data_IF_390838766856
#
_entry.id   IF_390838766856
#
_cell.length_a   1.000
_cell.length_b   1.000
_cell.length_c   1.000
_cell.angle_alpha   90.00
_cell.angle_beta   90.00
_cell.angle_gamma   90.00
#
_symmetry.space_group_name_H-M   'P 1'
#
loop_
_entity.id
_entity.type
_entity.pdbx_description
1 polymer ?
#
# COMPACT_ATOMS: atom_id res chain seq x y z
N UNK A 1 -14.97 -12.16 -15.88
CA UNK A 1 -16.14 -10.98 -15.76
C UNK A 1 -15.57 -10.58 -15.17
N UNK A 2 -15.12 -9.28 -14.10
CA UNK A 2 -14.41 -8.39 -13.18
C UNK A 2 -15.69 -8.68 -12.64
N UNK A 3 -16.12 -8.92 -11.15
CA UNK A 3 -17.16 -8.77 -10.19
C UNK A 3 -16.68 -7.97 -9.02
N UNK A 4 -15.49 -7.38 -8.20
CA UNK A 4 -15.41 -6.18 -7.98
C UNK A 4 -13.63 -6.09 -8.64
N UNK A 5 -13.53 -4.31 -7.91
CA UNK A 5 -12.15 -3.82 -8.27
C UNK A 5 -11.90 -3.48 -6.97
N UNK A 6 -10.84 -3.54 -6.61
CA UNK A 6 -9.94 -2.86 -5.38
C UNK A 6 -9.21 -1.88 -5.85
N UNK A 7 -9.26 -0.58 -5.44
CA UNK A 7 -8.62 0.58 -5.92
C UNK A 7 -6.85 0.86 -4.71
N UNK A 8 -6.16 0.50 -5.23
CA UNK A 8 -4.86 1.09 -4.94
C UNK A 8 -3.73 2.30 -5.34
N UNK A 9 -3.11 3.14 -4.15
CA UNK A 9 -2.55 4.01 -4.66
C UNK A 9 -1.47 4.13 -5.67
N UNK A 10 -0.77 3.08 -5.69
CA UNK A 10 0.81 2.89 -6.47
C UNK A 10 0.67 1.46 -6.64
N UNK A 11 1.72 1.11 -7.80
CA UNK A 11 2.16 -0.10 -7.88
C UNK A 11 2.46 -1.27 -7.09
N UNK A 12 3.48 -0.44 -5.99
CA UNK A 12 3.91 -1.40 -5.11
C UNK A 12 2.57 -1.80 -4.43
N UNK A 13 1.48 -1.10 -4.33
CA UNK A 13 0.21 -1.39 -2.94
C UNK A 13 -0.66 -2.75 -3.88
N UNK A 14 -0.46 -2.46 -5.18
CA UNK A 14 -1.07 -3.58 -6.09
C UNK A 14 -0.38 -4.91 -5.79
N UNK A 15 1.22 -4.98 -6.02
CA UNK A 15 2.07 -6.03 -5.86
C UNK A 15 1.68 -6.92 -4.68
N UNK A 16 1.62 -5.45 -4.26
CA UNK A 16 1.67 -6.15 -2.24
C UNK A 16 0.06 -6.72 -1.92
N UNK A 17 -0.62 -6.29 -2.31
CA UNK A 17 -2.22 -6.99 -2.26
C UNK A 17 -2.20 -8.23 -3.01
N UNK A 18 -1.24 -8.26 -4.34
CA UNK A 18 -1.83 -9.79 -4.84
C UNK A 18 -0.88 -11.04 -4.28
N UNK A 19 0.48 -10.35 -3.70
CA UNK A 19 1.09 -11.00 -3.20
C UNK A 19 0.76 -11.91 -2.14
N UNK A 20 0.54 -11.03 -0.94
CA UNK A 20 -0.69 -11.46 0.12
C UNK A 20 -1.50 -12.47 -0.12
N UNK A 21 -2.42 -12.10 -1.00
CA UNK A 21 -3.60 -12.84 -2.11
C UNK A 21 -3.38 -14.02 -2.32
N UNK A 22 -2.31 -14.19 -2.81
CA UNK A 22 -1.33 -15.19 -3.51
C UNK A 22 -1.31 -16.67 -2.36
N UNK A 23 -0.31 -15.49 -1.21
CA UNK A 23 0.19 -16.42 0.11
C UNK A 23 -0.95 -16.95 0.58
N UNK A 24 -2.33 -16.14 0.74
CA UNK A 24 -3.44 -16.78 1.22
C UNK A 24 -4.29 -18.24 0.74
N UNK A 25 -3.99 -18.20 -0.81
CA UNK A 25 -4.49 -18.93 -1.14
C UNK A 25 -6.11 -18.49 -1.89
N UNK A 26 -5.40 -16.94 -2.26
CA UNK A 26 -6.70 -16.55 -2.60
C UNK A 26 -6.24 -15.72 -3.89
N UNK A 27 -6.89 -16.49 -5.10
CA UNK A 27 -7.12 -16.19 -6.78
C UNK A 27 -7.44 -15.16 -6.82
N UNK A 28 -7.04 -13.53 -6.87
CA UNK A 28 -8.31 -12.74 -6.68
C UNK A 28 -8.63 -12.79 -8.42
N UNK A 29 -7.81 -12.77 -9.46
CA UNK A 29 -8.63 -12.63 -10.78
C UNK A 29 -9.27 -13.85 -11.01
N UNK A 30 -9.29 -14.55 -10.62
CA UNK A 30 -10.11 -16.13 -10.39
C UNK A 30 -11.58 -16.05 -9.90
N UNK A 31 -11.14 -15.02 -8.82
CA UNK A 31 -12.78 -14.66 -8.49
C UNK A 31 -12.87 -13.50 -9.31
N UNK A 32 -12.64 -13.15 -9.85
CA UNK A 32 -13.03 -11.75 -10.38
C UNK A 32 -12.93 -10.36 -10.09
N UNK A 33 -11.37 -10.80 -9.06
CA UNK A 33 -11.22 -9.36 -8.39
C UNK A 33 -10.31 -8.80 -9.23
N UNK A 34 -10.13 -7.51 -9.61
CA UNK A 34 -9.05 -6.59 -10.04
C UNK A 34 -8.40 -5.76 -9.08
N UNK A 35 -7.05 -6.06 -8.87
CA UNK A 35 -6.45 -4.64 -8.26
C UNK A 35 -5.81 -3.97 -9.36
N UNK A 36 -6.16 -2.15 -9.03
CA UNK A 36 -5.93 -1.09 -10.21
C UNK A 36 -5.43 0.13 -9.17
N UNK A 37 -4.19 0.53 -9.29
CA UNK A 37 -3.39 1.28 -9.46
C UNK A 37 -3.74 2.67 -9.73
N UNK A 38 -4.44 3.61 -9.11
CA UNK A 38 -4.91 4.96 -9.47
C UNK A 38 -3.79 5.87 -9.72
N UNK A 39 -2.93 5.98 -9.04
CA UNK A 39 -1.96 6.75 -9.61
C UNK A 39 -2.15 8.24 -8.67
N UNK A 40 -2.67 7.66 -7.61
CA UNK A 40 -3.06 8.90 -6.10
C UNK A 40 -4.31 8.90 -5.99
N UNK A 41 -4.69 9.37 -5.13
CA UNK A 41 -6.04 9.20 -4.03
C UNK A 41 -6.98 10.29 -5.02
N UNK A 42 -6.56 11.31 -5.77
CA UNK A 42 -7.05 12.41 -6.55
C UNK A 42 -7.57 11.84 -7.36
N UNK A 43 -7.31 10.79 -8.27
CA UNK A 43 -7.64 10.11 -9.49
C UNK A 43 -9.09 8.97 -9.16
N UNK A 44 -9.33 8.88 -7.47
CA UNK A 44 -10.56 7.57 -7.42
C UNK A 44 -11.59 8.31 -7.72
N UNK A 45 -12.18 9.46 -7.96
CA UNK A 45 -13.69 9.66 -8.24
C UNK A 45 -13.51 9.08 -9.88
N UNK A 46 -12.39 10.07 -10.74
CA UNK A 46 -12.61 9.60 -12.20
C UNK A 46 -12.23 8.44 -12.60
N UNK A 47 -11.62 7.42 -11.55
CA UNK A 47 -11.38 6.07 -12.21
C UNK A 47 -13.31 5.18 -11.40
N UNK A 48 -13.51 5.72 -10.41
CA UNK A 48 -14.80 5.47 -10.06
C UNK A 48 -16.13 5.15 -11.42
N UNK A 49 -15.66 6.20 -11.73
CA UNK A 49 -16.77 6.87 -13.61
C UNK A 49 -16.68 5.98 -14.16
N UNK A 50 -15.72 4.81 -14.17
CA UNK A 50 -15.77 3.47 -15.00
C UNK A 50 -15.86 2.18 -14.80
N UNK A 51 -16.58 2.14 -13.24
CA UNK A 51 -16.75 1.13 -12.60
C UNK A 51 -18.66 1.39 -12.31
N UNK A 52 -19.48 1.26 -12.77
CA UNK A 52 -20.90 1.16 -12.84
C UNK A 52 -20.90 -0.29 -12.79
N UNK A 53 -21.94 -0.60 -11.98
CA UNK A 53 -22.78 -1.91 -11.12
C UNK A 53 -21.46 -2.85 -10.78
N UNK A 54 -20.45 -2.42 -10.25
CA UNK A 54 -19.52 -3.22 -9.72
C UNK A 54 -19.35 -2.93 -8.47
N UNK A 55 -18.90 -3.99 -7.70
CA UNK A 55 -18.21 -4.01 -6.17
C UNK A 55 -17.30 -2.81 -5.99
N UNK A 56 -16.76 -2.19 -5.55
CA UNK A 56 -15.62 -1.01 -5.27
C UNK A 56 -15.36 -1.33 -4.00
N UNK A 57 -14.18 -1.33 -3.66
CA UNK A 57 -13.46 -1.15 -2.39
C UNK A 57 -11.94 -0.21 -2.61
N UNK A 58 -11.10 -0.24 -1.48
CA UNK A 58 -9.92 0.23 -1.82
C UNK A 58 -8.83 0.04 -0.35
N UNK A 59 -7.58 0.60 -0.55
CA UNK A 59 -6.74 1.38 0.45
C UNK A 59 -6.10 2.07 -0.14
N UNK A 60 -6.16 2.95 0.88
CA UNK A 60 -5.24 4.52 0.74
C UNK A 60 -4.70 4.62 1.98
N UNK A 61 -3.79 5.68 1.54
CA UNK A 61 -3.00 6.41 2.94
C UNK A 61 -3.79 7.55 3.57
N UNK A 62 -3.59 6.86 5.11
CA UNK A 62 -4.34 8.34 5.88
C UNK A 62 -4.31 9.72 5.93
N UNK A 63 -2.87 10.23 5.24
CA UNK A 63 -2.89 11.54 4.64
C UNK A 63 -3.93 11.91 3.04
N UNK A 64 -4.23 11.03 2.67
CA UNK A 64 -5.13 11.39 1.51
C UNK A 64 -6.72 11.29 1.96
N UNK A 65 -7.11 10.27 3.56
CA UNK A 65 -8.04 10.38 3.50
C UNK A 65 -9.34 11.33 3.03
N UNK A 66 -8.85 12.78 3.37
CA UNK A 66 -10.08 13.81 2.47
C UNK A 66 -10.45 13.92 1.28
N UNK A 67 -9.31 13.36 0.21
CA UNK A 67 -9.63 13.52 -0.84
C UNK A 67 -9.97 12.33 -1.30
N UNK A 68 -9.98 11.24 -0.92
CA UNK A 68 -10.59 9.78 -0.81
C UNK A 68 -12.12 10.03 -1.04
N UNK A 69 -12.37 10.46 0.42
CA UNK A 69 -13.67 10.17 0.32
C UNK A 69 -14.46 11.50 -0.50
N UNK A 70 -13.87 12.51 -0.63
CA UNK A 70 -14.81 13.40 -1.40
C UNK A 70 -15.16 12.94 -2.70
N UNK A 71 -14.04 11.99 -3.29
CA UNK A 71 -13.63 11.43 -4.24
C UNK A 71 -15.18 10.19 -4.81
N UNK A 72 -15.42 9.76 -3.41
CA UNK A 72 -16.61 8.59 -3.25
C UNK A 72 -17.58 9.28 -2.94
N UNK A 73 -17.59 10.26 -2.38
CA UNK A 73 -19.08 11.16 -1.94
C UNK A 73 -19.52 11.63 -3.65
N UNK A 74 -18.44 12.41 -4.30
CA UNK A 74 -19.31 12.85 -5.82
C UNK A 74 -19.19 11.97 -7.15
N UNK A 75 -18.72 10.31 -6.16
CA UNK A 75 -19.08 9.22 -7.53
C UNK A 75 -20.78 8.63 -6.74
N UNK A 76 -21.13 8.94 -5.38
CA UNK A 76 -22.21 8.24 -5.31
C UNK A 76 -21.72 7.13 -4.35
N UNK A 77 -20.44 6.96 -4.05
CA UNK A 77 -20.26 5.52 -3.78
C UNK A 77 -20.03 5.73 -2.64
N UNK A 78 -20.52 4.57 -1.33
CA UNK A 78 -20.39 4.51 0.24
C UNK A 78 -19.10 4.44 0.61
N UNK A 79 -18.17 4.51 2.02
CA UNK A 79 -17.24 4.45 1.84
C UNK A 79 -16.96 3.17 2.45
N UNK A 80 -17.79 2.36 2.28
CA UNK A 80 -17.63 0.67 2.88
C UNK A 80 -16.98 0.19 1.97
N UNK A 81 -16.09 -0.75 2.32
CA UNK A 81 -14.97 -1.50 1.65
C UNK A 81 -13.62 -0.57 1.31
N UNK A 82 -13.21 0.13 2.08
CA UNK A 82 -12.14 1.42 1.42
C UNK A 82 -11.46 1.44 3.26
N UNK A 83 -10.33 1.40 3.55
CA UNK A 83 -9.49 1.45 4.63
C UNK A 83 -8.48 2.13 4.27
N UNK A 84 -8.15 2.88 5.37
CA UNK A 84 -6.70 3.73 5.53
C UNK A 84 -5.39 3.05 6.28
N UNK A 85 -4.42 3.08 5.49
CA UNK A 85 -3.35 2.78 6.17
C UNK A 85 -2.84 3.77 6.78
N UNK A 86 -1.93 3.54 8.30
CA UNK A 86 -1.60 4.75 9.08
C UNK A 86 -0.09 4.38 9.42
N UNK A 87 0.95 5.10 9.28
CA UNK A 87 0.69 6.37 8.11
C UNK A 87 0.52 6.11 6.85
N UNK A 88 0.94 4.42 6.28
CA UNK A 88 1.61 3.94 4.63
C UNK A 88 1.16 2.47 4.90
N UNK A 89 1.04 2.25 3.44
CA UNK A 89 1.11 0.32 3.79
C UNK A 89 2.76 0.11 3.80
N UNK A 90 3.61 0.85 3.93
CA UNK A 90 5.10 0.41 4.53
C UNK A 90 5.12 0.69 5.65
N UNK A 91 4.43 1.40 6.25
CA UNK A 91 4.20 1.83 8.15
C UNK A 91 3.64 1.07 8.35
N UNK A 92 1.78 0.16 7.79
CA UNK A 92 1.60 -0.76 7.86
C UNK A 92 2.50 -2.20 8.17
N UNK A 93 3.65 -2.28 7.20
CA UNK A 93 4.03 -3.24 7.41
C UNK A 93 5.09 -3.39 8.34
N UNK A 94 5.88 -2.46 8.41
CA UNK A 94 7.25 -2.12 9.55
C UNK A 94 6.36 -2.74 10.85
N UNK A 95 4.97 -1.97 10.86
CA UNK A 95 4.15 -2.26 12.38
C UNK A 95 4.04 -3.98 12.38
N UNK A 96 3.32 -4.67 11.59
CA UNK A 96 2.88 -5.91 11.85
C UNK A 96 4.20 -6.65 12.07
N UNK A 97 5.60 -6.64 11.23
CA UNK A 97 6.31 -6.99 11.53
C UNK A 97 7.62 -7.03 12.68
N UNK A 98 7.29 -5.63 12.91
CA UNK A 98 8.62 -5.11 13.76
C UNK A 98 10.01 -4.95 13.35
N UNK A 99 10.33 -4.19 13.79
CA UNK A 99 11.89 -3.60 13.73
C UNK A 99 13.12 -4.61 13.38
N UNK A 100 12.90 -5.83 13.83
CA UNK A 100 13.98 -6.79 14.14
C UNK A 100 13.50 -7.91 12.88
N UNK A 101 12.26 -8.18 12.71
CA UNK A 101 12.23 -9.35 11.48
C UNK A 101 12.20 -8.37 9.99
N UNK A 102 12.15 -7.13 10.15
CA UNK A 102 12.21 -6.04 9.13
C UNK A 102 13.93 -5.96 8.85
N UNK A 103 14.30 -6.06 9.81
CA UNK A 103 16.09 -5.33 9.65
C UNK A 103 16.40 -7.21 9.24
N UNK A 104 16.05 -8.23 9.67
CA UNK A 104 16.66 -9.51 9.04
C UNK A 104 16.12 -9.84 7.59
N UNK A 105 14.80 -9.14 7.50
CA UNK A 105 14.88 -9.46 6.12
C UNK A 105 15.37 -8.40 4.68
N UNK A 106 15.78 -7.58 5.00
CA UNK A 106 16.87 -6.49 4.91
C UNK A 106 18.32 -6.66 4.57
N UNK A 107 18.53 -8.04 5.70
CA UNK A 107 19.71 -8.55 5.67
C UNK A 107 19.93 -9.48 4.79
N UNK A 108 19.26 -10.69 4.95
CA UNK A 108 18.90 -12.10 4.03
C UNK A 108 18.94 -11.47 2.41
N UNK A 109 18.11 -9.82 2.05
CA UNK A 109 18.11 -9.87 0.96
C UNK A 109 19.25 -8.80 0.33
N UNK A 110 20.61 -8.60 1.26
CA UNK A 110 21.88 -8.53 1.17
C UNK A 110 21.85 -7.10 0.97
N UNK A 111 21.00 -6.56 1.52
CA UNK A 111 20.49 -4.92 1.39
C UNK A 111 21.07 -3.99 2.61
N UNK A 112 22.06 -4.59 3.94
CA UNK A 112 22.18 -4.12 5.12
C UNK A 112 23.11 -3.21 4.78
N UNK A 113 24.20 -3.45 3.97
CA UNK A 113 25.15 -2.20 3.79
C UNK A 113 24.30 -1.06 3.25
N UNK A 114 23.57 -1.00 2.47
CA UNK A 114 22.52 0.05 1.72
C UNK A 114 21.65 0.77 3.05
N UNK A 115 21.06 -0.20 3.79
CA UNK A 115 20.40 0.42 4.97
C UNK A 115 21.18 1.15 5.95
N UNK A 116 22.66 0.71 6.15
CA UNK A 116 23.38 0.72 7.32
C UNK A 116 24.26 2.82 6.60
N UNK A 117 24.28 2.53 4.94
CA UNK A 117 24.45 4.23 5.00
C UNK A 117 23.69 5.14 4.98
N UNK A 118 21.98 4.80 4.75
CA UNK A 118 20.96 5.26 4.68
C UNK A 118 21.09 5.95 6.39
N UNK A 119 20.76 4.84 7.12
CA UNK A 119 20.88 5.18 8.40
C UNK A 119 21.91 6.29 9.30
N UNK A 120 22.87 6.22 8.55
CA UNK A 120 23.82 7.01 8.38
C UNK A 120 23.45 8.82 8.70
N UNK A 121 22.30 9.38 8.10
CA UNK A 121 22.14 10.35 7.60
C UNK A 121 21.41 11.39 8.37
N UNK A 122 22.02 12.81 9.12
CA UNK A 122 21.55 13.38 10.36
C UNK A 122 20.12 13.40 10.41
N UNK A 123 19.19 13.46 9.69
CA UNK A 123 18.24 13.25 9.27
C UNK A 123 17.24 11.80 9.93
N UNK A 124 17.76 11.46 9.97
CA UNK A 124 17.69 9.62 9.86
C UNK A 124 18.04 8.72 10.81
N UNK A 125 19.31 8.97 11.51
CA UNK A 125 20.05 8.49 12.70
C UNK A 125 19.35 8.40 13.71
N UNK A 126 18.98 9.53 14.21
CA UNK A 126 18.21 9.75 15.84
C UNK A 126 16.93 9.45 15.53
N UNK A 127 16.41 8.69 14.62
CA UNK A 127 15.00 7.77 14.51
C UNK A 127 14.60 6.80 15.31
N UNK A 128 13.88 6.51 15.87
CA UNK A 128 13.41 4.92 16.33
C UNK A 128 14.04 4.40 14.90
N UNK A 129 14.32 3.35 14.97
CA UNK A 129 14.69 2.06 13.54
C UNK A 129 13.31 1.38 13.22
N UNK A 130 12.58 1.77 13.77
CA UNK A 130 10.96 1.32 13.01
C UNK A 130 10.76 2.74 12.11
N UNK A 131 11.04 3.31 12.43
CA UNK A 131 10.90 5.13 11.79
C UNK A 131 12.07 4.76 10.49
N UNK A 132 13.16 4.42 10.82
CA UNK A 132 14.67 4.14 9.84
C UNK A 132 13.99 3.21 8.85
N UNK A 133 13.01 1.98 9.16
CA UNK A 133 12.82 0.96 8.56
C UNK A 133 11.68 1.56 7.62
N UNK A 134 10.65 1.74 7.74
CA UNK A 134 9.67 2.60 6.87
C UNK A 134 10.14 3.92 5.65
N UNK A 135 11.21 4.72 6.51
CA UNK A 135 11.82 5.64 5.78
C UNK A 135 12.58 5.49 4.30
N UNK A 136 13.03 3.98 4.62
CA UNK A 136 14.00 3.30 4.24
C UNK A 136 13.25 2.54 2.67
N UNK A 137 12.13 2.10 3.45
CA UNK A 137 11.12 1.31 2.18
C UNK A 137 10.52 2.00 1.32
N UNK A 138 10.50 2.92 1.47
CA UNK A 138 9.74 4.00 0.64
C UNK A 138 10.88 4.44 -0.78
N UNK A 139 12.11 4.25 -0.45
CA UNK A 139 13.23 4.17 -1.35
C UNK A 139 13.28 2.40 -2.19
N UNK A 140 12.42 1.43 -1.77
CA UNK A 140 12.29 -0.08 -1.92
C UNK A 140 10.71 -0.64 -2.31
N UNK A 141 10.06 0.00 -2.78
CA UNK A 141 8.60 -0.33 -2.39
C UNK A 141 7.98 -1.56 -3.05
N UNK A 142 8.65 -1.09 -4.70
CA UNK A 142 8.62 -2.47 -5.48
C UNK A 142 9.20 -3.73 -5.10
N UNK A 143 10.34 -3.78 -4.51
CA UNK A 143 11.15 -5.11 -4.03
C UNK A 143 10.81 -5.69 -2.65
N UNK A 144 10.28 -4.84 -2.12
CA UNK A 144 9.90 -5.11 -0.61
C UNK A 144 7.75 -5.34 -0.92
N UNK A 145 7.11 -5.19 -1.87
CA UNK A 145 6.21 -5.65 -1.85
C UNK A 145 5.66 -7.18 -2.45
#
# INVERSE_FOLDING_TARGET
>A
MTRAVLLVEGESDRIAVETLAARRGRHLAANGVDVVAIGGAQAVGRVLAGYESVRVGGLYDVGEQRAVLRGLERAGVAADGFFACDPDLEGELVRALGSERMLALVTARGQLGAFDTYRKQPAKRSLPLEAQLHGWLHNWKIRYA
#
